data_IF_230400686066
#
_entry.id   IF_230400686066
#
_cell.length_a   1.000
_cell.length_b   1.000
_cell.length_c   1.000
_cell.angle_alpha   90.00
_cell.angle_beta   90.00
_cell.angle_gamma   90.00
#
_symmetry.space_group_name_H-M   'P 1'
#
loop_
_entity.id
_entity.type
_entity.pdbx_description
1 polymer ?
#
# COMPACT_ATOMS: atom_id res chain seq x y z
N UNK A 1 27.49 8.28 -8.13
CA UNK A 1 28.35 7.76 -7.79
C UNK A 1 28.22 5.72 -8.69
N UNK A 2 27.57 5.46 -7.97
CA UNK A 2 27.78 4.19 -7.67
C UNK A 2 26.45 4.10 -8.97
N UNK A 3 25.55 4.31 -9.22
CA UNK A 3 25.11 4.84 -10.86
C UNK A 3 26.13 4.79 -11.65
N UNK A 4 26.49 5.52 -12.20
CA UNK A 4 27.62 6.24 -13.10
C UNK A 4 28.36 4.84 -13.43
N UNK A 5 28.82 3.86 -12.05
CA UNK A 5 29.88 3.19 -12.75
C UNK A 5 29.45 1.72 -12.89
N UNK A 6 27.82 1.65 -12.46
CA UNK A 6 26.81 0.34 -13.27
C UNK A 6 26.52 0.72 -14.26
N UNK A 7 26.24 2.02 -15.21
CA UNK A 7 26.27 2.76 -16.24
C UNK A 7 27.34 1.81 -17.23
N UNK A 8 28.48 2.94 -16.63
CA UNK A 8 29.87 2.16 -17.08
C UNK A 8 30.11 0.96 -17.48
N UNK A 9 29.66 0.24 -16.49
CA UNK A 9 29.93 -1.32 -16.17
C UNK A 9 29.14 -2.50 -17.38
N UNK A 10 27.87 -2.17 -17.57
CA UNK A 10 27.05 -2.29 -18.46
C UNK A 10 27.88 -2.04 -20.14
N UNK A 11 28.09 -0.78 -20.15
CA UNK A 11 28.71 -0.45 -21.77
C UNK A 11 30.15 -1.01 -21.70
N UNK A 12 31.19 -1.58 -20.47
CA UNK A 12 32.40 -2.26 -20.92
C UNK A 12 31.77 -3.80 -21.03
N UNK A 13 30.63 -4.41 -20.56
CA UNK A 13 30.57 -5.69 -20.92
C UNK A 13 29.60 -6.09 -22.47
N UNK A 14 28.97 -4.73 -22.85
CA UNK A 14 28.38 -5.02 -23.94
C UNK A 14 29.45 -5.29 -25.48
N UNK A 15 30.63 -5.38 -25.10
CA UNK A 15 31.46 -6.00 -26.24
C UNK A 15 31.76 -4.93 -27.61
N UNK A 16 31.25 -3.71 -27.35
CA UNK A 16 31.07 -2.73 -28.78
C UNK A 16 31.43 -1.24 -28.38
N UNK A 17 32.38 -0.91 -29.34
CA UNK A 17 32.72 0.47 -29.61
C UNK A 17 32.01 1.21 -29.97
N UNK A 18 31.25 2.29 -29.43
CA UNK A 18 30.29 3.46 -30.26
C UNK A 18 30.84 4.55 -31.25
N UNK A 19 30.16 4.93 -32.12
CA UNK A 19 30.72 6.02 -32.63
C UNK A 19 32.01 6.07 -33.82
N UNK A 20 31.94 4.65 -33.96
CA UNK A 20 33.38 4.38 -34.92
C UNK A 20 32.89 2.98 -36.22
N UNK A 21 33.12 2.92 -37.13
CA UNK A 21 32.54 1.82 -38.55
C UNK A 21 34.30 1.26 -38.88
N UNK A 22 34.42 0.01 -39.10
CA UNK A 22 35.25 -0.55 -39.80
C UNK A 22 34.09 -1.08 -41.23
N UNK A 23 34.82 -0.99 -42.45
CA UNK A 23 34.26 -1.17 -43.33
C UNK A 23 32.72 -0.90 -43.80
N UNK A 24 32.11 0.57 -43.11
CA UNK A 24 31.28 1.04 -43.53
C UNK A 24 29.42 0.73 -43.55
N UNK A 25 29.29 0.26 -42.69
CA UNK A 25 28.14 -0.92 -43.08
C UNK A 25 27.04 -0.57 -41.13
N UNK A 26 28.08 -0.31 -40.07
CA UNK A 26 27.37 -0.43 -38.98
C UNK A 26 28.28 0.58 -37.79
N UNK A 27 27.39 1.54 -36.93
CA UNK A 27 27.72 2.74 -36.37
C UNK A 27 28.51 2.18 -35.39
N UNK A 28 28.46 0.70 -35.17
CA UNK A 28 29.71 0.24 -34.07
C UNK A 28 30.19 -0.70 -34.03
N UNK A 29 31.54 -1.08 -33.53
CA UNK A 29 32.73 -1.88 -33.67
C UNK A 29 32.41 -2.67 -32.54
N UNK A 30 32.04 -4.00 -33.24
CA UNK A 30 31.75 -5.40 -31.91
C UNK A 30 33.26 -6.36 -31.77
N UNK A 31 33.02 -6.87 -30.62
CA UNK A 31 34.30 -7.75 -30.36
C UNK A 31 35.71 -6.80 -29.83
N UNK A 32 35.16 -5.61 -29.06
CA UNK A 32 35.46 -5.40 -27.89
C UNK A 32 35.78 -5.90 -26.57
N UNK A 33 36.96 -5.48 -25.76
CA UNK A 33 36.73 -6.21 -24.75
C UNK A 33 37.03 -5.33 -23.83
N UNK A 34 36.94 -5.46 -22.70
CA UNK A 34 37.19 -4.65 -21.29
C UNK A 34 38.84 -4.84 -20.79
N UNK A 35 39.40 -3.84 -20.29
CA UNK A 35 40.80 -4.02 -19.31
C UNK A 35 41.44 -3.75 -18.56
N UNK A 36 41.79 -3.93 -17.27
CA UNK A 36 42.21 -3.33 -16.45
C UNK A 36 43.61 -2.65 -16.78
N UNK A 37 44.40 -2.67 -17.69
CA UNK A 37 45.26 -1.81 -18.32
C UNK A 37 45.97 -2.24 -19.82
N UNK A 38 46.35 -0.94 -20.41
CA UNK A 38 46.89 -1.04 -21.51
C UNK A 38 48.12 -0.03 -22.04
N UNK A 39 49.03 -0.79 -22.18
CA UNK A 39 49.95 0.30 -22.71
C UNK A 39 49.82 1.59 -23.83
N UNK A 40 48.60 1.68 -24.29
CA UNK A 40 48.36 2.07 -25.52
C UNK A 40 47.89 3.85 -24.87
N UNK A 41 47.46 4.15 -23.79
CA UNK A 41 47.54 5.37 -23.06
C UNK A 41 48.74 5.60 -22.14
N UNK A 42 49.21 6.88 -21.75
CA UNK A 42 49.96 6.95 -20.82
C UNK A 42 49.03 6.76 -19.24
N UNK A 43 50.01 6.42 -18.75
CA UNK A 43 48.84 5.95 -17.10
C UNK A 43 48.74 7.16 -16.84
N UNK A 44 47.16 6.64 -15.89
CA UNK A 44 46.71 7.83 -15.33
C UNK A 44 46.80 8.02 -14.12
N UNK A 45 48.06 9.43 -13.91
CA UNK A 45 48.32 10.08 -12.41
C UNK A 45 47.49 10.71 -11.64
N UNK A 46 46.46 11.16 -11.93
CA UNK A 46 45.17 12.11 -11.32
C UNK A 46 44.65 11.10 -10.43
N UNK A 47 43.42 12.08 -9.74
CA UNK A 47 42.80 10.92 -9.08
C UNK A 47 41.59 10.72 -9.98
N UNK A 48 40.89 9.48 -9.71
CA UNK A 48 39.81 8.87 -10.78
C UNK A 48 40.21 7.08 -10.75
N UNK A 49 38.61 7.13 -10.85
CA UNK A 49 38.83 5.45 -11.19
C UNK A 49 39.13 5.33 -13.12
N UNK A 50 39.62 4.31 -13.32
CA UNK A 50 40.15 4.03 -14.76
C UNK A 50 39.58 3.04 -15.67
N UNK A 51 38.85 3.02 -16.43
CA UNK A 51 38.65 1.45 -16.97
C UNK A 51 38.87 1.41 -18.82
N UNK A 52 39.53 0.49 -19.25
CA UNK A 52 39.42 1.00 -20.54
C UNK A 52 38.79 -0.22 -21.43
N UNK A 53 38.76 -0.08 -22.57
CA UNK A 53 37.91 -1.19 -23.73
C UNK A 53 38.72 -1.24 -24.72
N UNK A 54 38.86 -2.54 -25.55
CA UNK A 54 40.09 -2.34 -26.73
C UNK A 54 39.59 -2.93 -27.40
N UNK A 55 39.32 -3.04 -28.74
CA UNK A 55 39.68 -4.00 -29.98
C UNK A 55 40.22 -3.40 -31.02
N UNK A 56 40.77 -5.14 -31.26
CA UNK A 56 41.92 -5.32 -31.71
C UNK A 56 41.89 -5.66 -33.27
N UNK A 57 42.72 -5.48 -34.10
CA UNK A 57 42.46 -5.89 -35.28
C UNK A 57 41.19 -5.00 -36.30
N UNK A 58 40.93 -4.04 -35.87
CA UNK A 58 40.43 -2.81 -36.40
C UNK A 58 41.46 -2.51 -37.63
N UNK A 59 40.86 -2.30 -38.85
CA UNK A 59 41.12 -1.63 -40.02
C UNK A 59 40.94 -0.16 -40.60
N UNK A 60 41.52 0.71 -40.60
CA UNK A 60 41.36 1.97 -41.11
C UNK A 60 40.12 2.09 -40.25
N UNK A 61 39.92 3.02 -39.23
CA UNK A 61 38.38 3.00 -38.50
C UNK A 61 37.90 4.29 -38.63
N UNK A 62 37.03 4.81 -39.25
CA UNK A 62 36.47 6.40 -38.94
C UNK A 62 36.42 6.72 -37.92
N UNK A 63 36.50 8.32 -37.98
CA UNK A 63 36.66 8.99 -37.00
C UNK A 63 38.27 9.05 -36.43
N UNK A 64 39.43 8.39 -37.00
CA UNK A 64 40.49 8.74 -36.44
C UNK A 64 41.21 9.43 -37.45
N UNK A 65 42.19 10.63 -37.17
CA UNK A 65 42.77 11.04 -38.47
C UNK A 65 43.73 9.92 -38.63
N UNK A 66 44.05 10.41 -40.02
CA UNK A 66 44.87 9.70 -41.09
C UNK A 66 44.86 7.83 -40.38
N UNK A 67 44.31 7.69 -40.46
CA UNK A 67 44.06 5.83 -40.09
C UNK A 67 44.21 4.81 -41.35
N UNK A 68 45.18 4.33 -41.58
CA UNK A 68 45.23 3.54 -42.96
C UNK A 68 45.08 2.03 -43.07
N UNK A 69 46.04 1.82 -41.45
CA UNK A 69 46.40 0.19 -41.85
C UNK A 69 45.96 -0.54 -40.44
N UNK A 70 46.28 -1.61 -40.41
CA UNK A 70 45.42 -2.66 -39.22
C UNK A 70 46.06 -2.24 -38.00
N UNK A 71 45.13 -1.92 -36.88
CA UNK A 71 45.67 -1.74 -35.61
C UNK A 71 44.61 -1.73 -34.54
N UNK A 72 44.68 -1.53 -33.35
CA UNK A 72 43.56 -1.67 -32.33
C UNK A 72 43.05 -0.25 -31.74
N UNK A 73 41.65 0.11 -31.63
CA UNK A 73 41.41 0.78 -31.27
C UNK A 73 40.76 0.77 -29.20
N UNK A 74 41.28 1.44 -28.83
CA UNK A 74 41.67 1.87 -27.35
C UNK A 74 40.90 2.97 -27.19
N UNK A 75 39.68 2.96 -26.09
CA UNK A 75 39.21 3.87 -25.05
C UNK A 75 39.11 3.74 -23.87
N UNK A 76 39.37 4.85 -23.20
CA UNK A 76 39.74 5.33 -22.13
C UNK A 76 38.58 5.79 -21.18
N UNK A 77 37.64 5.19 -19.74
CA UNK A 77 36.83 6.06 -19.08
C UNK A 77 37.76 6.30 -17.55
N UNK A 78 37.56 7.74 -17.48
CA UNK A 78 37.89 7.98 -16.08
C UNK A 78 36.87 8.92 -15.30
N UNK A 79 36.69 8.14 -14.51
CA UNK A 79 35.33 8.18 -13.51
C UNK A 79 36.22 9.54 -12.34
N UNK A 80 35.58 10.67 -12.05
CA UNK A 80 36.23 11.62 -11.18
C UNK A 80 34.99 12.02 -9.93
N UNK A 81 35.08 11.85 -8.81
CA UNK A 81 34.37 12.54 -7.85
C UNK A 81 34.47 13.91 -7.32
N UNK A 82 33.62 14.60 -8.23
CA UNK A 82 33.78 16.15 -8.13
C UNK A 82 33.10 16.56 -7.04
N UNK A 83 31.52 16.40 -6.62
CA UNK A 83 31.24 16.64 -5.47
C UNK A 83 30.33 15.54 -4.58
N UNK A 84 29.82 15.45 -4.02
CA UNK A 84 29.25 13.91 -3.40
C UNK A 84 27.96 13.94 -4.48
N UNK A 85 27.43 14.38 -4.85
CA UNK A 85 26.64 13.85 -5.78
C UNK A 85 26.79 14.44 -7.34
N UNK A 86 27.87 14.78 -7.65
CA UNK A 86 28.53 15.22 -9.22
C UNK A 86 29.96 14.51 -8.96
N UNK A 87 29.64 13.94 -10.89
CA UNK A 87 30.81 12.68 -11.01
C UNK A 87 31.00 13.53 -12.47
N UNK A 88 32.51 13.76 -12.60
CA UNK A 88 32.91 14.27 -13.94
C UNK A 88 33.37 12.52 -14.71
N UNK A 89 33.16 12.68 -16.05
CA UNK A 89 33.54 11.43 -17.09
C UNK A 89 33.64 11.98 -17.97
N UNK A 90 35.46 11.47 -17.85
CA UNK A 90 36.14 11.68 -19.11
C UNK A 90 36.41 11.15 -19.89
N UNK A 91 36.41 10.85 -21.14
CA UNK A 91 36.40 9.34 -22.43
C UNK A 91 37.71 10.03 -22.91
N UNK A 92 38.20 9.41 -23.34
CA UNK A 92 39.88 9.16 -24.61
C UNK A 92 39.13 7.96 -25.15
N UNK A 93 39.47 8.62 -26.74
CA UNK A 93 39.80 7.33 -27.97
C UNK A 93 40.81 7.60 -29.11
N UNK A 94 41.49 6.27 -28.87
CA UNK A 94 43.00 6.47 -29.59
C UNK A 94 42.75 5.02 -30.56
N UNK A 95 43.20 5.46 -31.81
CA UNK A 95 43.55 4.26 -32.59
C UNK A 95 45.13 4.16 -32.86
N UNK A 96 45.97 2.83 -32.77
CA UNK A 96 47.22 2.69 -33.00
C UNK A 96 47.34 1.45 -33.97
N UNK A 97 48.19 1.98 -34.71
CA UNK A 97 48.75 0.55 -36.01
C UNK A 97 49.39 0.30 -35.16
N UNK A 98 49.33 -1.18 -36.30
CA UNK A 98 50.22 -2.27 -35.23
C UNK A 98 51.65 -2.62 -36.47
N UNK A 99 51.55 -1.55 -37.47
CA UNK A 99 53.02 -1.80 -37.92
C UNK A 99 53.76 -0.69 -37.87
N UNK A 100 53.51 0.51 -37.52
CA UNK A 100 54.38 1.79 -37.38
C UNK A 100 54.42 2.34 -36.04
N UNK A 101 53.44 1.58 -35.33
CA UNK A 101 52.80 2.40 -33.74
C UNK A 101 52.39 3.90 -33.67
N UNK A 102 51.90 4.31 -34.73
CA UNK A 102 51.57 5.39 -34.89
C UNK A 102 49.92 5.77 -34.05
N UNK A 103 49.97 6.23 -33.21
CA UNK A 103 48.98 7.05 -32.50
C UNK A 103 47.98 7.72 -33.30
N UNK A 104 46.66 7.27 -33.71
CA UNK A 104 45.39 8.23 -34.18
C UNK A 104 44.77 8.97 -33.08
N UNK A 105 44.51 10.02 -33.42
CA UNK A 105 43.41 10.60 -32.33
C UNK A 105 42.11 10.81 -32.88
N UNK A 106 41.34 10.48 -31.71
CA UNK A 106 39.66 10.31 -32.73
C UNK A 106 39.30 12.42 -32.58
N UNK A 107 38.46 12.33 -33.50
CA UNK A 107 38.08 13.45 -33.93
C UNK A 107 36.88 13.80 -32.73
N UNK A 108 36.29 12.93 -31.32
CA UNK A 108 35.53 13.22 -30.40
C UNK A 108 34.17 12.88 -31.15
N UNK A 109 33.73 12.06 -32.12
CA UNK A 109 32.77 11.28 -32.55
C UNK A 109 32.36 10.05 -31.65
N UNK A 110 33.65 9.19 -31.33
CA UNK A 110 33.80 7.42 -30.54
C UNK A 110 33.47 8.47 -28.92
N UNK A 111 34.25 9.34 -28.77
CA UNK A 111 33.89 9.60 -27.16
C UNK A 111 32.76 10.35 -27.10
N UNK A 112 31.81 11.02 -28.16
CA UNK A 112 30.48 11.75 -27.48
C UNK A 112 29.50 10.11 -28.03
N UNK A 113 29.55 8.96 -28.60
CA UNK A 113 28.72 8.38 -28.54
C UNK A 113 28.76 7.43 -27.50
N UNK A 114 29.99 6.93 -27.17
CA UNK A 114 29.94 6.20 -25.58
C UNK A 114 29.69 7.05 -24.38
N UNK A 115 29.78 8.19 -24.48
CA UNK A 115 29.45 9.22 -23.41
C UNK A 115 27.27 8.71 -23.23
N UNK A 116 27.27 8.99 -24.45
CA UNK A 116 25.37 9.06 -24.94
C UNK A 116 25.18 7.67 -24.38
N UNK A 117 25.68 6.95 -24.76
CA UNK A 117 25.53 5.28 -24.29
C UNK A 117 25.35 5.09 -22.53
N UNK A 118 26.28 5.42 -22.27
CA UNK A 118 26.71 5.60 -20.66
C UNK A 118 25.33 6.25 -20.14
N UNK A 119 25.00 7.83 -20.75
CA UNK A 119 23.76 8.60 -20.20
C UNK A 119 22.73 7.66 -20.69
N UNK A 120 22.45 7.23 -21.66
CA UNK A 120 21.51 6.42 -22.15
C UNK A 120 20.40 5.12 -20.77
N UNK A 121 22.12 4.29 -20.15
CA UNK A 121 22.02 3.17 -19.26
C UNK A 121 22.54 3.81 -17.81
N UNK A 122 22.78 5.26 -17.71
CA UNK A 122 22.17 6.02 -16.37
C UNK A 122 20.78 6.57 -16.30
N UNK A 123 19.97 7.09 -17.24
CA UNK A 123 18.96 7.57 -17.49
C UNK A 123 17.82 6.11 -17.09
N UNK A 124 18.16 4.77 -17.48
CA UNK A 124 17.73 3.46 -17.65
C UNK A 124 17.65 3.15 -16.06
N UNK A 125 18.86 2.94 -15.49
CA UNK A 125 18.65 2.99 -14.06
C UNK A 125 17.83 3.54 -13.08
N UNK A 126 17.94 4.92 -13.13
CA UNK A 126 17.34 5.81 -12.22
C UNK A 126 15.80 5.93 -12.75
N UNK A 127 15.59 5.31 -13.62
CA UNK A 127 14.25 5.00 -14.28
C UNK A 127 13.31 3.86 -13.32
N UNK A 128 14.19 2.86 -13.56
CA UNK A 128 13.99 1.71 -12.87
C UNK A 128 14.08 2.34 -11.21
N UNK A 129 14.59 2.71 -10.92
CA UNK A 129 14.79 3.40 -9.26
C UNK A 129 13.65 3.87 -8.79
N UNK A 130 13.14 4.94 -9.44
CA UNK A 130 12.22 5.64 -9.57
C UNK A 130 10.76 4.78 -9.39
N UNK A 131 10.43 4.21 -10.20
CA UNK A 131 9.22 2.88 -10.90
C UNK A 131 9.19 1.90 -9.31
N UNK A 132 10.35 1.27 -9.22
CA UNK A 132 10.70 0.94 -7.76
C UNK A 132 9.91 1.29 -6.34
N UNK A 133 10.42 2.60 -5.98
CA UNK A 133 10.49 3.51 -4.96
C UNK A 133 8.72 4.03 -5.32
N UNK A 134 8.31 4.59 -6.50
CA UNK A 134 6.68 4.01 -6.72
C UNK A 134 5.98 3.08 -6.47
N UNK A 135 6.34 2.15 -6.81
CA UNK A 135 5.60 0.62 -6.58
C UNK A 135 5.54 0.35 -4.93
N UNK A 136 6.51 0.49 -4.02
CA UNK A 136 6.83 0.10 -3.01
C UNK A 136 5.98 1.55 -2.19
N UNK A 137 5.76 2.50 -3.16
CA UNK A 137 4.53 3.72 -2.16
C UNK A 137 3.39 3.35 -2.20
N UNK A 138 3.27 3.00 -3.11
CA UNK A 138 1.30 2.58 -3.61
C UNK A 138 1.08 1.43 -2.81
N UNK A 139 2.36 0.00 -2.80
CA UNK A 139 1.59 -0.95 -2.01
C UNK A 139 1.82 -0.95 -0.64
N UNK A 140 1.97 0.11 0.15
CA UNK A 140 1.86 0.50 1.60
C UNK A 140 0.94 1.69 1.57
N UNK A 141 0.67 2.34 0.50
CA UNK A 141 -0.59 3.10 1.09
C UNK A 141 -1.74 2.03 0.93
N UNK A 142 -2.02 1.75 0.37
CA UNK A 142 -2.92 0.11 0.09
C UNK A 142 -2.54 -0.36 1.15
N UNK A 143 -1.97 -1.03 1.57
CA UNK A 143 -1.66 -1.69 3.13
C UNK A 143 -2.15 -1.03 3.97
N UNK A 144 -2.05 0.02 4.27
CA UNK A 144 -2.91 1.01 5.00
C UNK A 144 -4.23 1.61 5.15
N UNK A 145 -4.56 1.61 3.38
CA UNK A 145 -6.34 1.34 3.58
C UNK A 145 -6.48 0.66 3.91
N UNK A 146 -6.11 -0.88 4.07
CA UNK A 146 -7.13 -2.57 4.09
C UNK A 146 -6.91 -2.36 5.34
N UNK A 147 -5.77 -1.83 5.98
CA UNK A 147 -5.59 -2.10 7.48
C UNK A 147 -6.91 -1.08 8.47
N UNK A 148 -7.07 0.39 7.84
CA UNK A 148 -7.93 1.16 8.30
C UNK A 148 -9.66 0.17 7.99
N UNK A 149 -9.61 0.05 6.92
CA UNK A 149 -11.13 -0.80 6.69
C UNK A 149 -11.51 -1.90 7.65
N UNK A 150 -10.47 -2.81 7.41
CA UNK A 150 -10.50 -3.56 8.83
C UNK A 150 -11.01 -3.43 10.12
N UNK A 151 -10.41 -2.41 10.47
CA UNK A 151 -10.29 -1.62 11.89
C UNK A 151 -12.28 -1.29 12.00
N UNK A 152 -12.40 -0.72 10.67
CA UNK A 152 -13.62 0.02 11.11
C UNK A 152 -14.66 -1.13 10.78
N UNK A 153 -14.56 -2.02 10.27
CA UNK A 153 -15.65 -3.35 9.84
C UNK A 153 -15.27 -4.21 11.54
N UNK A 154 -14.09 -4.81 12.43
CA UNK A 154 -14.36 -4.81 13.74
C UNK A 154 -14.94 -4.26 14.31
N UNK A 155 -15.09 -2.71 14.49
CA UNK A 155 -15.54 -1.43 15.26
C UNK A 155 -17.14 -1.76 14.88
N UNK A 156 -17.51 -1.80 13.86
CA UNK A 156 -18.98 -1.96 13.49
C UNK A 156 -19.71 -2.85 14.16
N UNK A 157 -18.89 -4.56 14.14
CA UNK A 157 -19.54 -5.57 14.40
C UNK A 157 -19.40 -5.40 16.11
N UNK A 158 -18.62 -5.04 16.75
CA UNK A 158 -18.51 -4.62 18.00
C UNK A 158 -19.81 -4.02 18.37
N UNK A 159 -19.94 -2.84 17.92
CA UNK A 159 -21.19 -1.94 18.40
C UNK A 159 -22.58 -2.16 17.72
N UNK A 160 -22.22 -3.22 16.69
CA UNK A 160 -23.68 -4.16 16.64
C UNK A 160 -24.04 -5.04 17.80
N UNK A 161 -22.86 -5.84 18.09
CA UNK A 161 -23.45 -7.02 18.99
C UNK A 161 -24.02 -5.96 20.53
N UNK A 162 -23.19 -5.17 20.68
CA UNK A 162 -23.54 -4.15 21.57
C UNK A 162 -24.82 -3.84 22.06
N UNK A 163 -25.47 -3.25 20.89
CA UNK A 163 -26.59 -2.88 21.07
C UNK A 163 -27.21 -4.04 20.69
N UNK A 164 -27.19 -4.81 20.27
CA UNK A 164 -28.57 -6.23 20.20
C UNK A 164 -28.44 -6.61 21.65
N UNK A 165 -27.28 -6.82 22.56
CA UNK A 165 -27.20 -7.39 23.89
C UNK A 165 -28.14 -5.84 24.76
N UNK A 166 -28.17 -4.84 24.75
CA UNK A 166 -28.52 -3.98 25.32
C UNK A 166 -30.44 -4.01 24.72
N UNK A 167 -30.44 -4.87 23.70
CA UNK A 167 -31.77 -4.43 23.49
C UNK A 167 -32.69 -5.51 23.84
N UNK A 168 -32.17 -7.15 23.66
CA UNK A 168 -32.14 -8.25 24.33
C UNK A 168 -32.59 -7.89 26.06
N UNK A 169 -31.40 -6.79 27.16
CA UNK A 169 -31.75 -6.60 28.19
C UNK A 169 -32.94 -5.92 28.44
N UNK A 170 -33.40 -4.67 27.57
CA UNK A 170 -34.18 -4.00 27.75
C UNK A 170 -35.97 -4.83 27.24
N UNK A 171 -35.49 -5.97 26.53
CA UNK A 171 -36.26 -6.57 26.33
C UNK A 171 -36.98 -7.74 27.48
N UNK A 172 -36.18 -8.19 28.22
CA UNK A 172 -36.22 -9.17 29.39
C UNK A 172 -36.83 -8.06 30.48
N UNK A 173 -36.29 -6.67 30.52
CA UNK A 173 -36.55 -5.78 32.20
C UNK A 173 -38.30 -6.12 31.72
N UNK A 174 -38.54 -5.78 29.78
CA UNK A 174 -40.60 -5.51 29.61
C UNK A 174 -40.74 -6.22 30.67
N UNK A 175 -40.25 -7.43 29.95
CA UNK A 175 -41.05 -8.72 30.24
C UNK A 175 -41.74 -8.69 31.61
N UNK A 176 -40.28 -9.01 32.45
CA UNK A 176 -40.58 -8.84 33.70
C UNK A 176 -41.01 -7.88 34.53
N UNK A 177 -41.46 -6.56 33.74
CA UNK A 177 -42.07 -5.37 34.99
C UNK A 177 -43.25 -5.74 34.40
N UNK A 178 -43.77 -6.67 32.87
CA UNK A 178 -45.28 -6.91 32.42
C UNK A 178 -45.74 -7.98 33.63
N UNK A 179 -44.78 -8.74 33.55
CA UNK A 179 -44.86 -10.04 34.88
C UNK A 179 -45.35 -9.96 36.42
N UNK A 180 -44.65 -8.49 36.74
CA UNK A 180 -44.90 -7.87 38.28
C UNK A 180 -45.99 -6.89 38.20
N UNK A 181 -46.77 -6.82 37.11
CA UNK A 181 -48.31 -5.86 36.92
C UNK A 181 -48.91 -6.26 36.82
N UNK A 182 -49.29 -8.14 36.65
CA UNK A 182 -49.74 -8.66 35.82
C UNK A 182 -50.73 -9.38 37.08
N UNK A 183 -52.22 -9.42 37.63
CA UNK A 183 -52.52 -10.65 38.48
C UNK A 183 -53.49 -10.97 38.05
N UNK A 184 -54.38 -11.90 38.81
CA UNK A 184 -55.36 -12.41 38.43
C UNK A 184 -56.15 -12.89 39.29
N UNK A 185 -57.72 -12.97 38.95
CA UNK A 185 -58.79 -12.67 40.32
C UNK A 185 -58.97 -14.63 40.83
N UNK A 186 -58.55 -14.45 41.98
CA UNK A 186 -58.36 -15.16 42.77
C UNK A 186 -59.92 -16.78 42.78
N UNK A 187 -61.02 -15.83 42.78
CA UNK A 187 -62.58 -16.61 43.16
C UNK A 187 -63.17 -16.20 41.68
N UNK A 188 -64.49 -16.82 41.74
CA UNK A 188 -65.41 -16.54 40.77
C UNK A 188 -66.56 -15.33 41.53
N UNK A 189 -67.04 -14.45 40.42
CA UNK A 189 -67.56 -13.51 41.48
C UNK A 189 -66.86 -11.93 41.50
N UNK A 190 -65.92 -11.53 41.44
CA UNK A 190 -65.50 -10.97 42.10
C UNK A 190 -65.73 -9.90 41.87
N UNK A 191 -66.72 -8.65 41.94
CA UNK A 191 -66.88 -7.35 40.93
C UNK A 191 -66.00 -6.31 40.92
N UNK A 192 -65.71 -5.75 39.54
CA UNK A 192 -65.32 -4.45 39.25
C UNK A 192 -65.95 -3.59 39.99
N UNK A 193 -65.67 -2.51 40.37
CA UNK A 193 -65.87 -1.47 41.47
C UNK A 193 -65.55 0.01 40.60
N UNK A 194 -66.54 0.87 40.51
CA UNK A 194 -66.28 2.35 39.72
C UNK A 194 -65.36 3.09 40.76
N UNK A 195 -64.98 2.70 42.31
CA UNK A 195 -64.12 3.54 42.76
C UNK A 195 -63.79 1.96 44.35
N UNK A 196 -62.36 2.89 45.00
CA UNK A 196 -62.12 1.74 46.14
C UNK A 196 -62.39 2.26 47.19
N UNK A 197 -63.65 1.74 47.26
CA UNK A 197 -64.56 1.48 48.18
C UNK A 197 -65.96 0.39 48.63
N UNK A 198 -66.05 -0.55 48.98
CA UNK A 198 -67.00 -1.42 48.83
C UNK A 198 -68.53 -1.01 48.73
N UNK A 199 -69.22 0.43 48.91
CA UNK A 199 -70.14 0.83 48.35
C UNK A 199 -69.84 1.61 46.58
N UNK A 200 -68.87 1.21 45.98
CA UNK A 200 -69.19 1.47 44.84
C UNK A 200 -70.03 0.66 44.19
N UNK A 201 -70.68 1.59 42.77
CA UNK A 201 -71.12 1.13 41.84
C UNK A 201 -70.48 -0.23 41.04
N UNK A 202 -71.12 -1.41 41.39
CA UNK A 202 -70.25 -2.77 40.41
C UNK A 202 -70.40 -2.27 39.04
N UNK A 203 -69.49 -2.34 38.12
CA UNK A 203 -69.17 -2.35 36.99
C UNK A 203 -69.50 -3.58 35.88
N UNK A 204 -68.50 -4.55 36.45
CA UNK A 204 -68.74 -6.12 36.01
C UNK A 204 -68.66 -7.17 37.16
N UNK A 205 -68.87 -8.53 37.07
CA UNK A 205 -68.45 -9.47 37.57
C UNK A 205 -67.42 -10.38 36.94
N UNK A 206 -66.50 -10.64 37.76
CA UNK A 206 -64.88 -11.24 37.25
C UNK A 206 -65.27 -12.59 37.38
N UNK A 207 -64.78 -13.33 35.87
CA UNK A 207 -65.00 -14.97 36.80
C UNK A 207 -63.44 -15.14 37.25
N UNK A 208 -63.27 -16.10 37.76
CA UNK A 208 -61.98 -16.57 38.41
C UNK A 208 -61.11 -17.22 37.49
N UNK A 209 -59.80 -16.88 38.15
CA UNK A 209 -58.61 -16.06 36.76
C UNK A 209 -58.29 -15.37 36.03
N UNK A 210 -59.07 -14.45 35.66
CA UNK A 210 -59.39 -13.17 35.02
C UNK A 210 -58.27 -12.74 35.13
N UNK A 211 -57.39 -12.39 33.95
CA UNK A 211 -55.97 -11.56 34.07
C UNK A 211 -56.16 -9.96 33.83
N UNK A 212 -55.78 -9.24 34.72
CA UNK A 212 -56.02 -8.33 34.85
C UNK A 212 -54.25 -7.19 35.26
N UNK A 213 -54.25 -6.16 34.67
CA UNK A 213 -53.23 -5.43 34.92
C UNK A 213 -53.37 -4.16 35.78
N UNK A 214 -52.07 -4.41 36.82
CA UNK A 214 -52.21 -3.21 37.65
C UNK A 214 -52.16 -1.68 37.15
N UNK A 215 -53.02 -1.10 37.18
CA UNK A 215 -52.65 0.56 36.84
C UNK A 215 -52.45 1.44 37.93
N UNK A 216 -52.60 0.94 39.44
CA UNK A 216 -52.66 1.82 40.66
C UNK A 216 -52.97 1.14 42.03
N UNK A 217 -51.76 0.94 42.63
CA UNK A 217 -51.99 0.77 43.95
C UNK A 217 -51.69 1.31 45.03
N UNK A 218 -52.88 0.74 45.79
CA UNK A 218 -53.13 1.12 46.99
C UNK A 218 -53.46 0.26 48.17
N UNK A 219 -53.35 0.37 49.48
CA UNK A 219 -53.10 -0.26 50.66
C UNK A 219 -53.98 -1.55 50.30
N UNK A 220 -55.63 -1.23 50.18
CA UNK A 220 -56.71 -2.53 50.53
C UNK A 220 -57.16 -2.54 49.01
N UNK A 221 -57.02 -1.69 47.81
CA UNK A 221 -57.62 -1.40 46.58
C UNK A 221 -56.77 -1.62 45.31
N UNK A 222 -56.65 -2.03 44.22
CA UNK A 222 -55.81 -1.98 43.24
C UNK A 222 -56.45 -1.66 41.66
N UNK A 223 -56.28 -0.77 41.45
CA UNK A 223 -57.22 0.22 40.13
C UNK A 223 -56.27 -1.12 39.33
N UNK A 224 -57.36 -1.23 38.56
CA UNK A 224 -56.84 -2.47 37.44
C UNK A 224 -57.31 -2.10 36.31
N UNK A 225 -57.03 -2.65 34.64
CA UNK A 225 -57.20 -3.32 33.80
C UNK A 225 -57.44 -4.39 32.80
N UNK A 226 -58.91 -4.29 32.32
CA UNK A 226 -59.13 -5.52 31.83
C UNK A 226 -58.17 -6.15 30.51
N UNK A 227 -58.31 -6.82 29.66
CA UNK A 227 -57.80 -7.38 28.10
C UNK A 227 -58.91 -6.61 27.40
N UNK A 228 -59.93 -6.41 27.89
CA UNK A 228 -60.98 -5.26 27.28
C UNK A 228 -61.12 -3.91 27.30
N UNK A 229 -59.97 -3.42 27.66
CA UNK A 229 -60.08 -1.71 27.91
C UNK A 229 -60.48 -1.47 29.46
N UNK A 230 -61.65 -2.32 30.00
CA UNK A 230 -62.22 -1.65 31.14
C UNK A 230 -61.74 -1.61 32.25
N UNK A 231 -61.47 -0.13 33.15
CA UNK A 231 -60.99 -0.23 34.11
C UNK A 231 -61.86 -0.29 35.29
N UNK A 232 -61.64 -0.37 36.48
CA UNK A 232 -62.32 -0.62 37.52
C UNK A 232 -61.28 -0.68 38.65
N UNK A 233 -62.06 -1.11 40.24
CA UNK A 233 -61.42 -1.16 41.26
C UNK A 233 -61.41 -2.51 41.56
N UNK A 234 -60.77 -3.21 41.95
CA UNK A 234 -60.71 -4.64 42.94
C UNK A 234 -59.80 -4.94 44.11
N UNK A 235 -60.80 -4.97 45.45
CA UNK A 235 -60.04 -5.10 46.80
C UNK A 235 -58.91 -6.59 46.61
N UNK A 236 -57.07 -6.03 47.07
CA UNK A 236 -56.50 -6.52 47.28
C UNK A 236 -56.54 -8.41 47.56
N UNK A 237 -57.33 -8.51 48.67
CA UNK A 237 -57.37 -9.88 49.04
C UNK A 237 -58.03 -11.01 47.84
N UNK A 238 -58.80 -10.21 46.50
CA UNK A 238 -59.43 -11.00 45.66
C UNK A 238 -58.49 -10.97 44.33
N UNK A 239 -57.06 -10.79 44.29
CA UNK A 239 -56.55 -10.67 43.51
C UNK A 239 -54.79 -11.71 44.15
N UNK A 240 -54.20 -13.01 43.16
CA UNK A 240 -52.83 -12.91 43.10
C UNK A 240 -52.36 -12.71 42.40
N UNK A 241 -50.42 -12.93 42.49
CA UNK A 241 -49.88 -12.46 41.36
C UNK A 241 -50.28 -14.21 40.43
N UNK A 242 -49.89 -13.91 38.83
CA UNK A 242 -49.60 -14.75 37.86
C UNK A 242 -47.98 -15.69 38.76
N UNK A 243 -48.71 -17.31 38.28
CA UNK A 243 -47.74 -18.02 38.57
C UNK A 243 -46.12 -17.99 37.57
#
# INVERSE_FOLDING_TARGET
MEDVLQALHEVLEDQTIHGTVIFDKDPVVTGATAVDSTPLFEPWNQPGKVFYKIRKGAIAPRHFFESADQGTIAVRYIVTAIAPERVRLHIDAIYVETTHRTPHISDGTVEASEAKVIEDHLNAIQTTEQETIEANRRRESAELVRATELRQREDEKTLLATTESSVQALEQQIKTLHHDLERRVKAPGVELRAAPFHSAASIAMLPAYTEVILVIVTPHWYGVELHDGQHGWIHVDNLEPLP
#
